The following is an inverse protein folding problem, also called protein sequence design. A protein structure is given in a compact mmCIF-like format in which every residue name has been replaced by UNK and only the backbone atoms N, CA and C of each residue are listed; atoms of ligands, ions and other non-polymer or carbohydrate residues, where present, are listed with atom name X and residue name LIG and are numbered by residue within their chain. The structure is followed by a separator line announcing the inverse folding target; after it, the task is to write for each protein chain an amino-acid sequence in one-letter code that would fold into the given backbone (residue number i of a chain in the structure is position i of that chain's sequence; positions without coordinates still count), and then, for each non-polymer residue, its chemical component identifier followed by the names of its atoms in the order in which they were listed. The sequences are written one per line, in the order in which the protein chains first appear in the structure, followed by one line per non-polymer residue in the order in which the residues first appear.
data_IF_519698554345
#
_entry.id   IF_519698554345
#
_cell.length_a   1.000
_cell.length_b   1.000
_cell.length_c   1.000
_cell.angle_alpha   90.00
_cell.angle_beta   90.00
_cell.angle_gamma   90.00
#
_symmetry.space_group_name_H-M   'P 1'
#
loop_
_entity.id
_entity.type
_entity.pdbx_description
1 polymer ?
#
# COMPACT_ATOMS: atom_id res chain seq x y z
N UNK A 1 -61.85 2.61 31.36
CA UNK A 1 -62.12 1.52 32.76
C UNK A 1 -61.19 0.75 32.46
N UNK A 2 -61.03 1.18 33.71
CA UNK A 2 -60.91 0.64 35.14
C UNK A 2 -59.82 -0.23 35.52
N UNK A 3 -59.05 -0.38 36.32
CA UNK A 3 -59.14 0.22 37.72
C UNK A 3 -57.49 -0.21 38.27
N UNK A 4 -56.44 0.49 38.96
CA UNK A 4 -55.83 0.55 40.12
C UNK A 4 -56.48 -0.40 40.76
N UNK A 5 -55.14 -1.07 41.56
CA UNK A 5 -55.47 -1.06 43.05
C UNK A 5 -54.10 -1.59 43.58
N UNK A 6 -53.47 -0.15 44.49
CA UNK A 6 -52.45 -0.12 45.25
C UNK A 6 -52.87 -1.03 46.73
N UNK A 7 -51.46 -1.95 47.11
CA UNK A 7 -51.79 -1.77 48.82
C UNK A 7 -49.86 -1.78 49.46
N UNK A 8 -50.41 -0.59 50.40
CA UNK A 8 -49.66 -0.39 51.34
C UNK A 8 -49.28 -1.60 52.46
N UNK A 9 -48.30 -1.44 52.69
CA UNK A 9 -48.45 -1.40 54.99
C UNK A 9 -47.11 -2.52 55.07
N UNK A 10 -46.50 -2.34 56.29
CA UNK A 10 -45.88 -1.74 57.54
C UNK A 10 -45.04 -2.47 58.26
N UNK A 11 -43.85 -1.68 58.27
CA UNK A 11 -42.91 -1.22 59.83
C UNK A 11 -43.35 -2.64 60.70
N UNK A 12 -41.97 -2.62 61.20
CA UNK A 12 -41.34 -3.11 62.87
C UNK A 12 -40.05 -3.03 63.18
N UNK A 13 -39.60 -1.69 63.19
CA UNK A 13 -38.36 -2.02 64.49
C UNK A 13 -38.47 -2.64 65.68
N UNK A 14 -37.84 -2.71 66.99
CA UNK A 14 -36.35 -3.11 67.12
C UNK A 14 -36.02 -4.00 68.05
N UNK A 15 -34.62 -4.47 68.50
CA UNK A 15 -34.47 -4.92 69.51
C UNK A 15 -33.00 -4.82 69.80
N UNK A 16 -32.55 -4.11 70.88
CA UNK A 16 -31.12 -4.05 71.65
C UNK A 16 -31.02 -5.30 71.88
N UNK A 17 -29.63 -5.90 72.21
CA UNK A 17 -28.57 -5.46 73.36
C UNK A 17 -27.36 -6.32 72.59
N UNK A 18 -26.79 -6.00 73.41
CA UNK A 18 -25.17 -6.29 74.06
C UNK A 18 -24.80 -7.28 73.78
N UNK A 19 -22.99 -6.93 73.41
CA UNK A 19 -21.92 -6.67 74.02
C UNK A 19 -21.02 -8.26 74.01
N UNK A 20 -19.66 -7.65 73.70
CA UNK A 20 -18.43 -8.18 74.15
C UNK A 20 -17.42 -7.92 73.17
N UNK A 21 -16.39 -7.03 73.66
CA UNK A 21 -15.18 -6.93 73.33
C UNK A 21 -14.16 -8.11 72.84
N UNK A 22 -14.01 -8.70 71.84
CA UNK A 22 -12.35 -9.35 71.87
C UNK A 22 -11.73 -8.71 70.28
N UNK A 23 -10.74 -8.71 70.74
CA UNK A 23 -9.67 -7.51 70.34
C UNK A 23 -8.76 -8.47 69.17
N UNK A 24 -8.20 -8.35 68.45
CA UNK A 24 -6.33 -8.64 67.38
C UNK A 24 -6.36 -9.34 66.84
N UNK A 25 -5.98 -8.87 65.78
CA UNK A 25 -4.75 -9.52 65.15
C UNK A 25 -5.18 -10.37 64.04
N UNK A 26 -5.22 -9.31 63.04
CA UNK A 26 -4.66 -10.00 61.52
C UNK A 26 -5.12 -9.28 60.33
N UNK A 27 -4.74 -7.86 60.19
CA UNK A 27 -4.70 -7.16 59.23
C UNK A 27 -3.51 -6.87 58.31
N UNK A 28 -1.92 -7.31 58.70
CA UNK A 28 -0.77 -7.16 57.98
C UNK A 28 -0.84 -8.21 56.75
N UNK A 29 -1.13 -9.17 57.07
CA UNK A 29 -0.76 -10.48 55.94
C UNK A 29 -1.40 -10.81 54.58
N UNK A 30 -2.43 -9.43 54.35
CA UNK A 30 -3.04 -9.73 53.27
C UNK A 30 -2.12 -8.23 51.89
N UNK A 31 -1.82 -7.71 52.64
CA UNK A 31 -0.91 -6.59 51.89
C UNK A 31 0.14 -7.23 50.85
N UNK A 32 0.75 -8.27 51.30
CA UNK A 32 1.63 -8.57 50.78
C UNK A 32 1.65 -9.23 49.63
N UNK A 33 0.51 -10.52 49.97
CA UNK A 33 0.20 -10.85 48.91
C UNK A 33 -0.35 -10.77 47.56
N UNK A 34 -1.25 -9.49 47.82
CA UNK A 34 -1.37 -8.97 46.79
C UNK A 34 -0.55 -7.68 45.73
N UNK A 35 0.46 -7.49 46.95
CA UNK A 35 1.38 -6.96 46.17
C UNK A 35 2.40 -7.38 45.66
N UNK A 36 2.73 -8.79 46.22
CA UNK A 36 3.39 -10.14 44.67
C UNK A 36 2.76 -10.16 43.48
N UNK A 37 1.43 -10.41 43.63
CA UNK A 37 0.76 -10.79 42.37
C UNK A 37 0.59 -9.73 41.37
N UNK A 38 0.34 -8.28 41.68
CA UNK A 38 0.67 -7.16 40.77
C UNK A 38 1.55 -6.71 40.36
N UNK A 39 2.75 -6.96 41.25
CA UNK A 39 4.32 -6.97 40.47
C UNK A 39 4.57 -8.06 39.58
N UNK A 40 4.18 -8.91 39.97
CA UNK A 40 4.17 -10.48 38.85
C UNK A 40 3.08 -9.91 37.95
N UNK A 41 2.12 -9.54 37.70
CA UNK A 41 1.33 -9.09 36.35
C UNK A 41 1.91 -8.03 35.61
N UNK A 42 2.59 -7.08 36.67
CA UNK A 42 2.99 -5.94 35.62
C UNK A 42 4.55 -6.14 35.15
N UNK A 43 5.35 -7.03 35.55
CA UNK A 43 6.57 -7.75 34.99
C UNK A 43 6.52 -8.92 33.57
N UNK A 44 4.94 -9.52 33.92
CA UNK A 44 4.38 -10.43 32.85
C UNK A 44 4.14 -9.39 31.28
N UNK A 45 3.45 -8.21 31.91
CA UNK A 45 3.08 -7.25 30.97
C UNK A 45 4.40 -6.41 29.88
N UNK A 46 5.44 -6.13 30.58
CA UNK A 46 7.11 -5.29 30.30
C UNK A 46 6.95 -6.70 29.47
N UNK A 47 7.01 -8.02 29.46
CA UNK A 47 7.64 -8.98 28.41
C UNK A 47 6.71 -9.09 27.10
N UNK A 48 5.13 -8.73 26.80
CA UNK A 48 4.87 -8.58 26.01
C UNK A 48 5.20 -7.58 24.91
N UNK A 49 6.17 -6.85 25.44
CA UNK A 49 6.80 -5.66 24.01
C UNK A 49 8.08 -6.25 23.47
N UNK A 50 7.68 -6.41 22.28
CA UNK A 50 8.96 -6.39 20.86
C UNK A 50 9.08 -7.66 20.55
N UNK A 51 8.02 -8.70 19.94
CA UNK A 51 8.29 -9.50 18.94
C UNK A 51 8.62 -8.59 17.43
N UNK A 52 9.65 -8.33 17.50
CA UNK A 52 10.46 -7.54 16.37
C UNK A 52 10.64 -9.09 15.73
N UNK A 53 10.04 -9.35 14.64
CA UNK A 53 10.26 -10.11 14.11
C UNK A 53 11.86 -10.24 13.58
N UNK A 54 12.77 -11.17 14.40
CA UNK A 54 14.24 -11.37 13.81
C UNK A 54 14.22 -11.71 12.33
N UNK A 55 15.30 -10.78 11.93
CA UNK A 55 15.94 -10.98 10.07
C UNK A 55 16.01 -12.17 9.90
N UNK A 56 15.70 -13.16 9.12
CA UNK A 56 16.10 -14.42 8.89
C UNK A 56 16.96 -14.18 7.97
N UNK A 57 17.65 -15.10 8.34
CA UNK A 57 18.30 -15.08 6.45
C UNK A 57 18.62 -16.12 5.78
N UNK A 58 18.20 -15.96 4.48
CA UNK A 58 18.55 -17.02 3.45
C UNK A 58 19.85 -17.72 3.59
N UNK A 59 19.53 -19.14 3.40
CA UNK A 59 20.95 -20.30 3.49
C UNK A 59 21.80 -19.80 2.18
N UNK A 60 22.81 -20.21 2.64
CA UNK A 60 23.69 -19.78 1.24
C UNK A 60 24.27 -18.06 1.02
N UNK A 61 23.55 -17.43 1.51
CA UNK A 61 23.81 -15.90 1.39
C UNK A 61 25.70 -15.40 1.24
N UNK A 62 25.08 -14.46 0.35
CA UNK A 62 26.96 -13.99 0.05
C UNK A 62 27.46 -12.90 1.02
N UNK A 63 28.83 -13.48 1.49
CA UNK A 63 29.53 -12.73 2.61
C UNK A 63 29.72 -10.63 1.77
N UNK A 64 29.47 -10.73 0.70
CA UNK A 64 30.31 -9.80 -0.65
C UNK A 64 29.25 -9.47 -1.36
N UNK A 65 28.61 -8.47 -1.81
CA UNK A 65 28.24 -8.53 -3.40
C UNK A 65 28.38 -6.95 -3.61
N UNK A 66 28.95 -7.13 -5.03
CA UNK A 66 28.58 -5.76 -5.65
C UNK A 66 27.86 -5.97 -6.80
N UNK A 67 27.19 -4.37 -6.51
CA UNK A 67 26.11 -4.03 -7.14
C UNK A 67 26.36 -3.91 -8.58
N UNK A 68 25.10 -4.32 -9.34
CA UNK A 68 25.14 -4.10 -11.11
C UNK A 68 24.07 -3.17 -11.21
N UNK A 69 24.16 -2.96 -12.66
CA UNK A 69 22.98 -2.00 -13.33
C UNK A 69 22.15 -2.79 -13.45
N UNK A 70 21.08 -2.62 -13.31
CA UNK A 70 19.76 -3.02 -13.39
C UNK A 70 19.24 -3.70 -12.03
N UNK A 71 19.82 -3.65 -11.37
CA UNK A 71 19.94 -3.92 -9.77
C UNK A 71 18.92 -3.50 -8.72
N UNK A 72 17.96 -4.08 -7.92
CA UNK A 72 16.66 -2.87 -7.03
C UNK A 72 17.27 -3.35 -5.54
N UNK A 73 16.64 -2.76 -4.67
CA UNK A 73 17.10 -3.22 -3.36
C UNK A 73 16.30 -4.25 -3.27
N UNK A 74 15.13 -4.40 -3.53
CA UNK A 74 14.68 -5.79 -3.37
C UNK A 74 15.29 -6.94 -4.13
N UNK A 75 15.90 -7.05 -5.12
CA UNK A 75 16.18 -8.11 -5.56
C UNK A 75 17.70 -8.55 -4.84
N UNK A 76 18.62 -7.23 -3.90
CA UNK A 76 19.77 -7.58 -3.43
C UNK A 76 19.59 -7.90 -2.37
N UNK A 77 18.12 -7.58 -1.40
CA UNK A 77 17.68 -8.41 -0.42
C UNK A 77 17.01 -9.75 -0.65
N UNK A 78 16.72 -10.22 -1.61
CA UNK A 78 16.34 -11.17 -1.67
C UNK A 78 17.47 -12.44 -2.06
N UNK A 79 18.61 -12.05 -2.16
CA UNK A 79 19.90 -12.86 -1.92
C UNK A 79 20.47 -12.86 -0.54
N UNK A 80 19.84 -12.01 0.29
CA UNK A 80 20.34 -12.27 1.37
C UNK A 80 19.20 -12.49 2.73
N UNK A 81 17.90 -12.33 2.48
CA UNK A 81 16.80 -12.50 3.08
C UNK A 81 15.61 -13.44 2.94
N UNK A 82 15.39 -14.48 3.49
CA UNK A 82 13.75 -15.28 3.49
C UNK A 82 12.71 -14.59 2.91
N UNK A 83 12.70 -13.08 3.63
CA UNK A 83 11.74 -12.16 3.25
C UNK A 83 12.27 -10.99 3.01
N UNK A 84 12.29 -10.64 1.45
CA UNK A 84 13.37 -9.46 1.34
C UNK A 84 12.45 -8.21 1.51
N UNK A 85 11.15 -8.38 1.67
CA UNK A 85 10.87 -6.68 2.59
C UNK A 85 11.37 -6.23 3.80
N UNK A 86 12.07 -7.39 4.11
CA UNK A 86 12.30 -7.02 6.03
C UNK A 86 14.35 -5.64 5.40
N UNK A 87 14.51 -5.67 4.32
CA UNK A 87 15.76 -5.22 3.88
C UNK A 87 15.86 -3.54 4.50
N UNK A 88 14.93 -2.61 5.32
CA UNK A 88 14.94 -1.59 5.75
C UNK A 88 15.49 -2.04 7.40
N UNK A 89 15.74 -3.45 7.70
CA UNK A 89 16.36 -3.84 8.97
C UNK A 89 17.47 -4.41 9.01
N UNK A 90 17.94 -4.77 7.66
CA UNK A 90 19.27 -4.54 7.29
C UNK A 90 20.42 -3.56 6.98
N UNK A 91 19.48 -2.55 6.80
CA UNK A 91 19.80 -1.31 5.92
C UNK A 91 20.39 -0.01 7.34
N UNK A 92 20.21 -0.48 8.43
CA UNK A 92 19.87 0.26 9.49
C UNK A 92 21.36 0.78 10.22
N UNK A 93 22.41 0.04 9.37
CA UNK A 93 24.02 0.51 10.53
C UNK A 93 24.28 1.29 9.37
N UNK A 94 23.49 1.91 7.87
CA UNK A 94 24.52 3.03 7.42
C UNK A 94 23.33 4.57 7.76
N UNK A 95 23.89 4.79 8.43
CA UNK A 95 22.93 6.23 9.26
C UNK A 95 24.04 7.39 8.35
N UNK A 96 24.69 7.42 7.85
CA UNK A 96 25.67 7.87 6.53
C UNK A 96 24.57 7.90 5.31
N UNK A 97 23.67 7.70 5.11
CA UNK A 97 22.75 7.00 3.86
C UNK A 97 21.60 7.67 4.17
N UNK A 98 21.51 8.30 4.55
CA UNK A 98 19.87 8.84 5.06
C UNK A 98 18.98 8.34 3.88
N UNK A 99 19.19 8.43 2.71
CA UNK A 99 18.49 7.59 1.67
C UNK A 99 19.15 6.45 1.24
N UNK A 100 18.26 4.91 1.41
CA UNK A 100 18.74 4.09 1.05
C UNK A 100 19.10 3.51 -0.35
N UNK A 101 18.06 4.33 -1.34
CA UNK A 101 18.19 4.31 -2.65
C UNK A 101 19.16 5.06 -3.60
N UNK A 102 20.11 5.34 -2.31
CA UNK A 102 21.68 6.06 -2.76
C UNK A 102 22.45 5.10 -3.34
N UNK A 103 22.43 4.01 -3.31
CA UNK A 103 23.04 2.63 -3.60
C UNK A 103 23.16 3.23 -5.51
N UNK A 104 24.88 2.41 -6.09
CA UNK A 104 25.08 2.85 -6.94
C UNK A 104 25.37 1.54 -7.92
N UNK A 105 25.49 1.37 -8.87
CA UNK A 105 26.63 -0.02 -9.35
C UNK A 105 27.68 0.37 -9.40
N UNK A 106 28.27 -0.70 -8.81
CA UNK A 106 30.04 -0.90 -8.62
C UNK A 106 29.84 -0.65 -7.03
N UNK A 107 29.23 -0.29 -5.84
CA UNK A 107 28.99 -0.18 -4.59
C UNK A 107 29.22 -1.77 -4.30
N UNK A 108 30.00 -1.65 -3.30
CA UNK A 108 30.11 -3.44 -2.39
C UNK A 108 29.43 -3.29 -0.91
N UNK A 109 28.55 -4.49 -1.38
CA UNK A 109 27.60 -4.44 -0.05
C UNK A 109 28.68 -5.50 1.16
N UNK A 110 28.69 -5.53 2.33
CA UNK A 110 29.08 -6.62 3.03
C UNK A 110 28.40 -6.70 4.20
N UNK A 111 28.62 -8.09 4.15
CA UNK A 111 27.34 -8.56 5.60
C UNK A 111 28.41 -8.65 6.73
N UNK A 112 27.83 -7.76 7.97
CA UNK A 112 27.93 -7.79 9.09
C UNK A 112 27.81 -8.23 9.94
N UNK A 113 27.93 -8.44 11.37
CA UNK A 113 26.68 -8.76 12.53
C UNK A 113 27.03 -7.81 13.45
N UNK A 114 26.45 -6.83 14.08
CA UNK A 114 26.29 -5.51 15.54
C UNK A 114 25.65 -6.08 16.57
N UNK A 115 25.49 -6.19 17.76
CA UNK A 115 24.96 -6.96 18.39
C UNK A 115 24.19 -8.30 18.12
N UNK A 116 24.87 -9.55 17.58
CA UNK A 116 24.32 -9.92 17.36
C UNK A 116 22.84 -10.27 16.23
N UNK A 117 22.58 -8.58 15.55
CA UNK A 117 22.07 -8.31 14.68
C UNK A 117 22.51 -8.35 13.05
N UNK A 118 21.76 -9.06 12.38
CA UNK A 118 23.06 -8.49 10.36
C UNK A 118 22.64 -7.25 9.89
N UNK A 119 23.69 -7.03 9.49
CA UNK A 119 23.68 -5.54 8.68
C UNK A 119 24.42 -5.54 7.29
N UNK A 120 23.82 -4.54 6.48
CA UNK A 120 24.57 -4.86 5.37
C UNK A 120 25.31 -3.30 5.52
N UNK A 121 26.76 -2.98 5.45
CA UNK A 121 27.63 -1.96 5.04
C UNK A 121 27.73 -1.43 3.71
N UNK A 122 27.69 -0.35 3.79
CA UNK A 122 27.89 -0.24 2.07
C UNK A 122 29.54 0.44 1.84
N UNK A 123 30.61 -0.29 1.00
CA UNK A 123 31.84 0.25 0.97
C UNK A 123 31.77 0.63 -0.38
N UNK A 124 31.67 1.82 -0.16
CA UNK A 124 31.90 2.25 -1.66
C UNK A 124 33.79 2.40 -2.11
N UNK A 125 34.40 1.86 -2.77
CA UNK A 125 35.67 1.62 -3.25
C UNK A 125 36.18 3.36 -2.81
N UNK A 126 37.07 3.98 -2.62
CA UNK A 126 37.76 5.14 -1.94
C UNK A 126 38.44 4.68 -3.80
N UNK A 127 38.52 5.92 -4.56
CA UNK A 127 39.14 6.00 -6.05
C UNK A 127 40.21 6.47 -5.29
N UNK A 128 41.62 5.43 -5.10
CA UNK A 128 42.49 5.82 -4.23
C UNK A 128 43.46 5.75 -5.82
N UNK A 129 43.70 6.93 -6.45
CA UNK A 129 44.45 7.44 -7.36
C UNK A 129 44.24 8.40 -7.92
N UNK A 130 45.27 9.68 -7.40
CA UNK A 130 45.81 10.93 -8.12
C UNK A 130 45.62 10.75 -9.59
N UNK A 131 44.32 10.74 -10.12
CA UNK A 131 44.38 11.11 -11.71
C UNK A 131 44.65 12.15 -12.22
N UNK A 132 45.82 12.35 -13.23
CA UNK A 132 46.36 13.60 -13.38
C UNK A 132 45.06 13.57 -14.74
N UNK A 133 44.29 14.36 -14.19
CA UNK A 133 43.29 14.78 -15.45
C UNK A 133 43.65 15.70 -16.73
N UNK A 134 44.17 15.49 -17.96
CA UNK A 134 43.94 15.96 -18.92
C UNK A 134 42.78 16.56 -19.26
N UNK A 135 42.87 17.50 -19.78
CA UNK A 135 41.61 18.45 -20.43
C UNK A 135 41.05 17.55 -21.30
N UNK A 136 40.55 16.33 -21.39
CA UNK A 136 39.26 15.94 -22.29
C UNK A 136 37.92 15.80 -21.81
N UNK A 137 36.91 16.82 -22.12
CA UNK A 137 35.56 16.33 -21.74
C UNK A 137 35.34 14.94 -21.86
N UNK A 138 34.86 14.03 -20.59
CA UNK A 138 34.58 13.04 -20.46
C UNK A 138 33.30 12.66 -20.24
N UNK A 139 32.08 13.01 -21.12
CA UNK A 139 30.55 12.57 -20.44
C UNK A 139 31.04 11.01 -20.17
N UNK A 140 31.08 11.03 -19.02
CA UNK A 140 30.28 9.42 -17.87
C UNK A 140 29.13 10.05 -17.77
N UNK A 141 27.92 8.97 -17.95
CA UNK A 141 26.81 9.17 -17.72
C UNK A 141 27.01 8.67 -16.33
N UNK A 142 26.06 9.63 -15.52
CA UNK A 142 25.74 10.18 -14.67
C UNK A 142 25.22 8.87 -14.22
N UNK A 143 26.06 7.96 -13.21
CA UNK A 143 25.16 6.99 -12.78
C UNK A 143 24.33 7.06 -11.75
N UNK A 144 22.59 6.33 -12.40
CA UNK A 144 22.04 6.46 -11.57
C UNK A 144 21.43 5.24 -10.20
N UNK A 145 21.09 5.94 -9.37
CA UNK A 145 20.99 5.42 -7.97
C UNK A 145 19.86 3.98 -7.93
N UNK A 146 20.39 3.04 -7.60
CA UNK A 146 19.34 1.81 -7.96
C UNK A 146 18.06 2.14 -7.06
N UNK A 147 16.96 1.53 -7.68
CA UNK A 147 15.34 2.13 -6.88
C UNK A 147 15.23 0.63 -6.27
N UNK A 148 14.42 1.11 -5.29
CA UNK A 148 14.11 -0.32 -3.86
C UNK A 148 13.21 -1.42 -4.49
N UNK A 149 12.31 -0.62 -5.94
CA UNK A 149 11.68 -1.47 -6.48
C UNK A 149 11.31 -1.22 -7.78
N UNK A 150 11.69 -2.56 -8.87
CA UNK A 150 11.21 -2.18 -10.31
C UNK A 150 10.11 -0.86 -10.64
N UNK A 151 10.70 0.21 -10.79
CA UNK A 151 9.40 1.25 -10.61
C UNK A 151 9.01 1.56 -12.34
N UNK A 152 9.15 0.95 -13.54
CA UNK A 152 9.00 0.48 -14.48
C UNK A 152 7.48 0.34 -14.83
N UNK A 153 7.18 -0.66 -14.53
CA UNK A 153 5.67 -1.38 -14.24
C UNK A 153 4.86 -0.19 -13.65
N UNK A 154 5.61 0.13 -12.69
CA UNK A 154 4.48 1.18 -11.90
C UNK A 154 4.20 2.62 -12.62
N UNK A 155 5.21 2.86 -12.87
CA UNK A 155 5.48 4.49 -14.04
C UNK A 155 4.23 4.45 -15.11
N UNK A 156 4.53 2.94 -16.21
CA UNK A 156 3.81 3.02 -17.04
C UNK A 156 2.30 3.10 -16.52
N UNK A 157 1.98 2.22 -15.12
CA UNK A 157 0.63 1.95 -14.67
C UNK A 157 0.03 3.32 -14.49
N UNK A 158 0.75 4.18 -13.67
CA UNK A 158 0.13 5.44 -12.99
C UNK A 158 -0.25 6.66 -13.65
N UNK A 159 0.56 6.74 -15.16
CA UNK A 159 0.09 7.46 -16.26
C UNK A 159 -1.16 7.42 -17.36
N UNK A 160 -2.02 6.55 -16.82
CA UNK A 160 -2.58 5.72 -17.59
C UNK A 160 -3.85 5.34 -16.97
N UNK A 161 -4.05 5.34 -15.52
CA UNK A 161 -5.34 5.04 -14.55
C UNK A 161 -5.36 5.51 -13.41
N UNK A 162 -6.82 6.48 -13.36
CA UNK A 162 -6.91 7.73 -12.08
C UNK A 162 -7.87 6.64 -11.32
N UNK A 163 -8.03 6.47 -10.13
CA UNK A 163 -9.58 6.33 -9.17
C UNK A 163 -10.09 7.87 -9.15
N UNK A 164 -10.97 7.96 -8.97
CA UNK A 164 -12.10 8.45 -8.76
C UNK A 164 -13.32 7.85 -7.45
N UNK A 165 -13.09 8.07 -6.31
CA UNK A 165 -13.55 7.70 -5.08
C UNK A 165 -15.08 7.69 -5.22
N UNK A 166 -15.40 9.18 -5.80
CA UNK A 166 -17.24 8.89 -6.12
C UNK A 166 -17.88 9.26 -7.19
N UNK A 167 -18.49 8.34 -6.74
CA UNK A 167 -19.22 8.54 -8.40
C UNK A 167 -19.79 10.04 -8.60
N UNK A 168 -20.41 10.59 -7.76
CA UNK A 168 -20.62 11.87 -7.53
C UNK A 168 -19.43 12.89 -8.13
N UNK A 169 -18.52 13.11 -8.18
CA UNK A 169 -17.33 13.69 -8.47
C UNK A 169 -16.88 13.60 -9.90
N UNK A 170 -16.87 12.15 -10.33
CA UNK A 170 -16.64 12.05 -11.38
C UNK A 170 -18.05 12.60 -12.88
N UNK A 171 -19.58 12.38 -12.08
CA UNK A 171 -20.63 13.40 -13.14
C UNK A 171 -20.32 14.52 -12.84
N UNK A 172 -20.04 15.12 -11.73
CA UNK A 172 -19.73 17.19 -12.19
C UNK A 172 -18.93 17.22 -12.56
N UNK A 173 -18.05 16.52 -12.82
CA UNK A 173 -16.44 17.06 -13.46
C UNK A 173 -16.98 17.73 -14.86
N UNK A 174 -16.20 18.59 -15.03
CA UNK A 174 -16.28 19.29 -16.56
C UNK A 174 -16.38 18.35 -17.34
N UNK A 175 -16.99 18.12 -18.71
CA UNK A 175 -17.16 17.61 -19.61
C UNK A 175 -16.82 18.04 -20.99
N UNK A 176 -16.21 17.21 -21.86
CA UNK A 176 -16.46 17.60 -23.82
C UNK A 176 -17.45 18.08 -24.49
N UNK A 177 -17.73 18.90 -24.73
CA UNK A 177 -19.21 18.95 -25.49
C UNK A 177 -19.18 19.38 -27.08
N UNK A 178 -17.90 19.63 -27.92
CA UNK A 178 -17.55 20.00 -29.32
C UNK A 178 -16.33 19.32 -29.09
N UNK A 179 -16.09 18.64 -30.61
CA UNK A 179 -14.34 19.28 -31.00
C UNK A 179 -14.53 20.52 -32.20
N UNK A 180 -13.36 20.57 -32.08
CA UNK A 180 -13.04 22.32 -33.74
C UNK A 180 -13.74 21.79 -34.76
N UNK A 181 -14.43 22.78 -35.62
CA UNK A 181 -15.02 22.66 -36.93
C UNK A 181 -16.35 21.00 -36.79
N UNK A 182 -16.89 21.07 -35.54
CA UNK A 182 -18.09 20.26 -35.53
C UNK A 182 -17.78 18.69 -35.87
N UNK A 183 -16.24 18.81 -35.28
CA UNK A 183 -15.23 17.00 -35.28
C UNK A 183 -15.97 16.42 -34.12
N UNK A 184 -16.37 15.26 -33.97
CA UNK A 184 -16.93 13.78 -33.19
C UNK A 184 -15.83 13.43 -32.48
N UNK A 185 -14.46 13.53 -32.95
CA UNK A 185 -13.10 13.07 -32.84
C UNK A 185 -11.86 13.69 -32.69
N UNK A 186 -11.30 14.23 -31.54
CA UNK A 186 -10.32 14.84 -31.84
C UNK A 186 -8.71 14.23 -31.42
N UNK A 187 -7.85 14.30 -31.83
CA UNK A 187 -6.70 14.13 -31.57
C UNK A 187 -5.63 15.44 -31.07
N UNK A 188 -4.31 14.90 -30.78
CA UNK A 188 -3.38 16.02 -30.37
C UNK A 188 -3.26 17.16 -31.44
N UNK A 189 -2.99 18.20 -31.16
CA UNK A 189 -3.36 19.64 -31.91
C UNK A 189 -4.67 19.75 -32.03
N UNK A 190 -5.64 19.14 -32.17
CA UNK A 190 -7.08 19.95 -32.47
C UNK A 190 -7.37 20.91 -30.60
N UNK A 191 -7.97 21.74 -31.18
CA UNK A 191 -8.86 22.20 -30.38
C UNK A 191 -10.42 21.90 -29.78
N UNK A 192 -10.93 21.63 -28.73
CA UNK A 192 -11.70 21.13 -28.31
C UNK A 192 -12.83 22.14 -27.35
N UNK A 193 -14.21 22.31 -26.77
CA UNK A 193 -14.46 22.67 -26.05
C UNK A 193 -15.50 21.62 -24.77
N UNK A 194 -15.56 22.57 -23.43
CA UNK A 194 -15.62 21.59 -22.76
C UNK A 194 -16.32 22.68 -21.73
N UNK A 195 -17.67 22.40 -21.34
CA UNK A 195 -18.43 22.75 -20.51
C UNK A 195 -17.88 22.64 -18.63
N UNK A 196 -18.17 23.05 -18.05
CA UNK A 196 -17.87 23.10 -16.57
C UNK A 196 -17.57 23.70 -15.40
N UNK A 197 -16.87 23.60 -14.40
CA UNK A 197 -16.42 24.44 -13.54
C UNK A 197 -14.71 24.85 -13.68
N UNK A 198 -14.02 24.86 -14.13
CA UNK A 198 -12.69 25.74 -14.20
C UNK A 198 -12.05 26.34 -13.25
N UNK A 199 -10.49 26.18 -12.97
CA UNK A 199 -9.81 26.41 -11.89
C UNK A 199 -9.16 27.16 -12.63
N UNK A 200 -9.05 28.99 -12.35
CA UNK A 200 -8.06 29.79 -13.22
C UNK A 200 -6.74 29.85 -12.72
N UNK A 201 -6.40 29.07 -11.58
CA UNK A 201 -5.17 28.49 -11.01
C UNK A 201 -4.25 27.72 -11.88
N UNK A 202 -5.40 26.50 -12.28
CA UNK A 202 -4.75 25.56 -12.92
C UNK A 202 -5.30 25.06 -14.62
N UNK A 203 -4.16 25.60 -15.35
CA UNK A 203 -4.57 25.58 -16.81
C UNK A 203 -4.36 24.21 -17.22
N UNK A 204 -3.90 23.14 -17.19
CA UNK A 204 -3.49 22.16 -17.32
C UNK A 204 -4.41 21.02 -16.78
N UNK A 205 -5.29 20.37 -17.71
CA UNK A 205 -6.28 19.30 -17.44
C UNK A 205 -5.91 18.05 -18.13
N UNK A 206 -6.00 16.74 -17.13
CA UNK A 206 -6.17 15.77 -18.25
C UNK A 206 -7.86 15.31 -18.65
N UNK A 207 -7.84 14.45 -19.25
CA UNK A 207 -8.85 13.83 -19.67
C UNK A 207 -9.14 12.57 -20.13
N UNK A 208 -10.40 12.42 -19.40
CA UNK A 208 -10.14 10.73 -18.65
C UNK A 208 -11.89 10.05 -19.69
N UNK A 209 -12.15 9.01 -19.58
CA UNK A 209 -12.87 8.43 -20.09
C UNK A 209 -13.34 7.36 -18.97
N UNK A 210 -14.43 7.31 -18.42
CA UNK A 210 -15.27 6.20 -17.21
C UNK A 210 -14.87 4.79 -18.23
N UNK A 211 -14.14 4.25 -16.92
CA UNK A 211 -13.58 2.58 -17.18
C UNK A 211 -14.46 2.23 -16.70
N UNK A 212 -13.39 0.94 -15.23
CA UNK A 212 -14.37 0.29 -15.07
C UNK A 212 -14.76 0.42 -13.76
N UNK A 213 -16.33 0.09 -12.86
CA UNK A 213 -16.56 0.13 -12.00
C UNK A 213 -16.16 -0.78 -11.12
N UNK A 214 -15.54 -0.11 -9.91
CA UNK A 214 -15.03 -1.35 -8.40
C UNK A 214 -16.41 -1.38 -7.69
N UNK A 215 -16.39 -2.93 -7.29
CA UNK A 215 -17.21 -2.97 -6.47
C UNK A 215 -16.39 -4.35 -5.52
N UNK A 216 -17.06 -4.22 -4.27
CA UNK A 216 -16.84 -5.22 -3.31
C UNK A 216 -16.98 -6.67 -3.57
N UNK A 217 -16.68 -7.44 -4.30
CA UNK A 217 -17.48 -8.93 -4.41
C UNK A 217 -17.87 -9.13 -3.63
N UNK A 218 -17.97 -9.15 -1.90
CA UNK A 218 -18.79 -9.51 -0.93
C UNK A 218 -19.59 -9.17 -0.20
N UNK A 219 -19.39 -7.75 0.19
CA UNK A 219 -20.56 -6.35 0.33
C UNK A 219 -21.36 -5.71 -1.15
N UNK A 220 -20.76 -5.84 -1.88
CA UNK A 220 -21.34 -5.35 -3.06
C UNK A 220 -21.18 -3.74 -3.28
N UNK A 221 -20.38 -3.34 -1.71
CA UNK A 221 -20.29 -1.89 -1.40
C UNK A 221 -19.52 -1.10 -2.73
N UNK A 222 -19.66 -0.02 -3.31
CA UNK A 222 -19.12 0.98 -4.62
C UNK A 222 -17.99 1.07 -3.61
N UNK A 223 -16.68 0.66 -4.56
CA UNK A 223 -15.09 1.42 -3.95
C UNK A 223 -14.84 2.29 -4.84
N UNK A 224 -14.30 2.95 -6.11
CA UNK A 224 -14.77 3.29 -7.12
C UNK A 224 -14.85 3.52 -8.87
N UNK A 225 -14.38 4.52 -9.22
CA UNK A 225 -14.51 4.11 -10.63
C UNK A 225 -12.95 4.28 -11.18
N UNK A 226 -12.43 3.34 -12.42
CA UNK A 226 -11.19 3.46 -12.81
C UNK A 226 -11.73 4.55 -13.85
N UNK A 227 -11.11 5.73 -14.41
CA UNK A 227 -10.99 6.65 -15.48
C UNK A 227 -9.80 6.57 -16.15
N UNK A 228 -9.49 6.07 -17.24
CA UNK A 228 -9.03 5.86 -18.35
C UNK A 228 -8.55 7.10 -18.77
N UNK A 229 -7.04 7.38 -19.21
CA UNK A 229 -6.38 9.05 -19.35
C UNK A 229 -6.71 8.68 -20.99
N UNK A 230 -7.45 9.22 -21.74
CA UNK A 230 -7.54 9.41 -22.90
C UNK A 230 -6.38 10.54 -23.54
N UNK A 231 -5.84 11.50 -22.86
CA UNK A 231 -5.28 12.34 -22.95
C UNK A 231 -5.26 13.54 -21.89
N UNK A 232 -4.39 14.76 -22.47
CA UNK A 232 -4.82 16.35 -21.79
C UNK A 232 -4.34 17.26 -22.90
N UNK A 233 -4.83 18.79 -21.80
CA UNK A 233 -4.67 19.76 -22.96
C UNK A 233 -4.61 21.13 -21.99
N UNK A 234 -4.41 22.15 -22.35
CA UNK A 234 -4.00 23.33 -21.74
C UNK A 234 -5.24 24.06 -22.22
N UNK A 235 -6.22 25.40 -20.78
CA UNK A 235 -7.04 25.65 -21.29
C UNK A 235 -6.66 26.99 -21.75
N UNK A 236 -6.72 27.91 -23.24
CA UNK A 236 -6.66 28.65 -24.24
C UNK A 236 -7.36 29.88 -23.60
N UNK A 237 -9.00 29.95 -23.34
CA UNK A 237 -9.70 30.35 -23.47
C UNK A 237 -10.71 30.23 -22.30
N UNK A 238 -11.75 30.96 -21.66
CA UNK A 238 -12.97 30.72 -20.95
C UNK A 238 -13.95 31.78 -20.82
N UNK A 239 -15.09 31.29 -21.85
CA UNK A 239 -16.04 32.15 -21.49
C UNK A 239 -17.74 31.27 -20.73
N UNK A 240 -17.50 32.30 -19.70
CA UNK A 240 -18.91 31.76 -18.96
C UNK A 240 -18.56 30.63 -18.20
N UNK A 241 -19.61 28.99 -18.88
CA UNK A 241 -19.05 27.78 -18.46
C UNK A 241 -18.73 26.86 -19.33
N UNK A 242 -17.68 27.63 -20.24
CA UNK A 242 -17.17 26.93 -21.39
C UNK A 242 -15.56 27.25 -21.28
N UNK A 243 -14.67 25.90 -21.51
CA UNK A 243 -13.37 26.40 -21.74
C UNK A 243 -13.04 25.83 -23.36
N UNK A 244 -12.11 26.43 -24.05
CA UNK A 244 -11.77 26.35 -25.30
C UNK A 244 -10.21 25.59 -24.43
N UNK A 245 -10.24 24.37 -24.65
CA UNK A 245 -8.83 23.57 -24.45
C UNK A 245 -7.96 23.12 -25.89
N UNK A 246 -6.77 23.75 -26.04
CA UNK A 246 -5.69 22.91 -26.87
C UNK A 246 -5.12 21.35 -26.34
N UNK A 247 -5.14 20.05 -27.26
CA UNK A 247 -4.86 19.34 -27.25
C UNK A 247 -3.25 19.62 -27.42
N UNK A 248 -2.61 18.60 -25.96
CA UNK A 248 -1.26 18.95 -26.10
C UNK A 248 -1.26 17.03 -26.26
N UNK A 249 -1.57 16.07 -26.01
CA UNK A 249 -1.24 14.87 -25.98
C UNK A 249 -2.54 14.03 -25.93
N UNK A 250 -2.51 13.18 -26.47
CA UNK A 250 -4.01 12.92 -26.61
C UNK A 250 -2.87 10.41 -26.70
N UNK A 251 -3.80 9.69 -25.94
CA UNK A 251 -3.42 8.24 -26.23
C UNK A 251 -4.52 6.99 -26.93
N UNK A 252 -5.63 8.00 -26.96
CA UNK A 252 -7.23 7.71 -27.59
C UNK A 252 -7.12 8.93 -27.81
N UNK A 253 -8.54 8.44 -28.73
CA UNK A 253 -9.55 9.79 -30.15
C UNK A 253 -10.49 10.58 -28.58
N UNK A 254 -10.42 11.69 -28.42
CA UNK A 254 -10.77 12.19 -27.41
C UNK A 254 -12.03 12.19 -27.78
N UNK A 255 -13.76 12.14 -26.95
CA UNK A 255 -14.72 11.93 -26.98
C UNK A 255 -15.54 12.86 -26.55
N UNK A 256 -16.99 13.48 -27.54
CA UNK A 256 -17.59 13.65 -26.32
C UNK A 256 -17.84 13.20 -25.06
N UNK A 257 -18.56 14.18 -24.28
CA UNK A 257 -18.56 13.10 -22.11
C UNK A 257 -17.75 12.97 -21.85
N UNK A 258 -16.25 12.78 -22.69
CA UNK A 258 -15.24 12.52 -21.51
C UNK A 258 -15.21 13.53 -20.70
N UNK A 259 -14.28 13.39 -19.60
CA UNK A 259 -14.56 14.67 -18.21
C UNK A 259 -13.03 14.67 -18.22
N UNK A 260 -13.17 16.04 -17.35
CA UNK A 260 -11.69 16.53 -17.31
C UNK A 260 -11.43 16.88 -15.77
N UNK A 261 -10.65 16.69 -15.42
CA UNK A 261 -9.78 16.50 -14.26
C UNK A 261 -8.63 17.53 -14.30
N UNK A 262 -8.32 18.00 -13.00
CA UNK A 262 -7.08 19.07 -13.20
C UNK A 262 -5.95 18.02 -12.90
N UNK A 263 -4.47 18.41 -13.36
CA UNK A 263 -3.82 17.64 -13.15
C UNK A 263 -3.21 17.44 -11.93
N UNK A 264 -3.33 16.34 -11.29
CA UNK A 264 -2.53 15.99 -9.66
C UNK A 264 -1.09 16.28 -10.41
N UNK A 265 -0.48 16.53 -9.74
CA UNK A 265 0.78 16.97 -9.52
C UNK A 265 1.30 15.09 -9.61
N UNK A 266 1.49 14.75 -10.89
CA UNK A 266 1.94 12.92 -11.21
C UNK A 266 3.47 12.90 -10.74
N UNK A 267 3.51 13.23 -8.86
CA UNK A 267 5.24 12.77 -8.60
C UNK A 267 4.75 12.09 -7.99
N UNK A 268 5.23 10.83 -8.32
CA UNK A 268 5.32 9.50 -7.97
C UNK A 268 6.13 9.36 -6.70
N UNK A 269 6.47 9.54 -5.29
CA UNK A 269 7.28 8.93 -4.56
C UNK A 269 7.81 7.88 -4.89
N UNK A 270 9.25 7.81 -5.72
CA UNK A 270 9.68 6.79 -6.25
C UNK A 270 10.92 5.90 -4.96
N UNK A 271 10.34 6.27 -3.92
CA UNK A 271 11.01 6.08 -2.43
C UNK A 271 10.35 5.03 -2.17
N UNK A 272 10.40 3.86 -2.29
CA UNK A 272 9.00 3.27 -1.44
C UNK A 272 10.24 2.01 -0.49
N UNK A 273 9.49 2.46 1.44
CA UNK A 273 9.99 1.81 2.24
C UNK A 273 9.14 0.62 2.49
N UNK A 274 9.42 -0.64 2.14
CA UNK A 274 8.63 -1.75 2.74
C UNK A 274 7.83 -1.43 4.28
N UNK A 275 6.77 -2.21 4.50
CA UNK A 275 7.02 -2.44 6.03
C UNK A 275 5.08 -3.27 6.11
N UNK A 276 4.93 -3.98 7.03
CA UNK A 276 3.76 -4.64 7.21
C UNK A 276 2.56 -3.22 7.69
N UNK A 277 1.58 -3.62 7.38
CA UNK A 277 0.24 -2.97 7.97
C UNK A 277 0.24 -2.92 8.97
N UNK A 278 -0.14 -1.64 9.57
CA UNK A 278 -0.18 -1.46 11.18
C UNK A 278 -1.60 -2.32 11.15
N UNK A 279 -2.67 -2.55 10.92
CA UNK A 279 -4.19 -3.39 11.20
C UNK A 279 -3.59 -4.70 10.57
N UNK A 280 -4.72 -5.41 11.56
CA UNK A 280 -4.92 -6.46 10.38
C UNK A 280 -6.03 -6.73 8.87
N UNK A 281 -4.83 -6.63 7.68
CA UNK A 281 -5.53 -6.58 6.41
C UNK A 281 -6.44 -7.93 6.06
N UNK A 282 -7.61 -8.27 5.43
CA UNK A 282 -8.33 -9.00 5.13
C UNK A 282 -8.96 -8.64 3.73
N UNK A 283 -8.60 -8.76 2.86
CA UNK A 283 -8.99 -8.24 1.48
C UNK A 283 -9.00 -9.72 0.54
N UNK A 284 -9.41 -8.97 -0.67
CA UNK A 284 -8.62 -9.84 -2.26
C UNK A 284 -8.36 -9.19 -3.40
N UNK A 285 -7.75 -9.66 -4.42
CA UNK A 285 -7.42 -8.90 -5.77
C UNK A 285 -9.18 -8.80 -6.27
N UNK A 286 -9.54 -7.70 -6.44
CA UNK A 286 -10.55 -7.49 -7.40
C UNK A 286 -10.32 -7.56 -8.85
N UNK A 287 -9.10 -6.86 -9.46
CA UNK A 287 -9.16 -7.06 -11.05
C UNK A 287 -7.41 -7.01 -11.14
N UNK A 288 -7.61 -6.71 -12.68
CA UNK A 288 -6.11 -6.49 -13.05
C UNK A 288 -6.52 -5.85 -14.02
N UNK A 289 -5.94 -4.63 -14.20
CA UNK A 289 -5.91 -3.23 -15.40
C UNK A 289 -5.81 -3.72 -16.27
N UNK A 290 -4.91 -4.23 -16.70
CA UNK A 290 -4.06 -4.75 -18.40
C UNK A 290 -5.30 -5.85 -18.43
N UNK A 291 -6.41 -6.29 -17.69
CA UNK A 291 -7.17 -7.60 -18.43
C UNK A 291 -6.35 -8.67 -18.84
N UNK A 292 -5.49 -9.29 -17.85
CA UNK A 292 -4.87 -10.88 -18.09
C UNK A 292 -5.53 -11.94 -16.99
N UNK A 293 -6.12 -12.69 -17.30
CA UNK A 293 -6.60 -13.80 -15.80
C UNK A 293 -5.63 -14.31 -15.19
N UNK A 294 -4.29 -14.32 -15.36
CA UNK A 294 -3.08 -14.86 -14.79
C UNK A 294 -2.18 -13.83 -14.64
N UNK A 295 -2.27 -13.49 -13.37
CA UNK A 295 -0.98 -12.83 -12.20
C UNK A 295 0.15 -13.46 -12.21
N UNK A 296 0.99 -12.55 -12.54
CA UNK A 296 2.56 -13.09 -12.70
C UNK A 296 3.56 -12.01 -11.72
N UNK A 297 4.51 -12.06 -11.24
CA UNK A 297 4.99 -11.01 -10.98
C UNK A 297 5.70 -10.08 -11.79
N UNK A 298 5.76 -8.84 -11.35
CA UNK A 298 5.84 -7.12 -11.85
C UNK A 298 4.13 -6.91 -12.12
N UNK A 299 3.29 -7.54 -12.12
CA UNK A 299 1.82 -7.39 -12.66
C UNK A 299 0.99 -6.27 -11.83
N UNK A 300 0.43 -5.46 -12.10
CA UNK A 300 -0.50 -4.40 -11.22
C UNK A 300 -1.81 -5.32 -11.00
N UNK A 301 -2.03 -5.16 -9.72
CA UNK A 301 -3.35 -5.93 -9.05
C UNK A 301 -4.13 -4.67 -8.18
N UNK A 302 -5.53 -4.79 -8.45
CA UNK A 302 -6.30 -3.81 -7.61
C UNK A 302 -7.09 -4.51 -6.45
N UNK A 303 -6.87 -3.74 -5.04
CA UNK A 303 -7.04 -4.47 -3.60
C UNK A 303 -8.50 -3.81 -3.47
N UNK A 304 -9.38 -4.89 -2.73
CA UNK A 304 -10.74 -4.00 -2.21
C UNK A 304 -10.07 -3.70 -0.75
N UNK A 305 -9.33 -3.27 -0.62
CA UNK A 305 -8.82 -2.28 0.70
C UNK A 305 -7.63 -1.16 0.07
N UNK A 306 -8.32 0.04 1.03
CA UNK A 306 -7.50 1.45 1.02
C UNK A 306 -7.01 1.57 2.01
N UNK A 307 -6.77 3.23 2.13
CA UNK A 307 -6.84 4.16 3.39
C UNK A 307 -7.35 4.27 4.61
N UNK A 308 -9.01 3.43 4.19
CA UNK A 308 -9.88 3.72 5.41
C UNK A 308 -9.92 1.90 6.42
N UNK A 309 -9.12 1.13 6.12
CA UNK A 309 -9.05 -0.05 6.33
C UNK A 309 -7.14 0.01 6.83
N UNK A 310 -6.42 1.20 6.71
CA UNK A 310 -5.21 1.16 7.42
C UNK A 310 -3.87 1.08 6.04
N UNK A 311 -4.38 0.66 5.05
CA UNK A 311 -3.03 0.68 3.97
C UNK A 311 -2.60 1.88 4.11
N UNK A 312 -1.18 1.78 3.40
CA UNK A 312 -0.56 2.49 3.27
C UNK A 312 0.55 2.20 2.27
N UNK A 313 0.97 3.61 1.52
CA UNK A 313 1.89 3.28 0.08
C UNK A 313 3.31 2.16 1.10
N UNK A 314 3.73 0.96 0.42
CA UNK A 314 4.95 0.81 0.91
C UNK A 314 4.58 -1.04 1.85
N UNK A 315 3.23 -0.45 2.14
CA UNK A 315 3.02 -1.95 2.73
C UNK A 315 2.85 -3.22 1.72
N UNK A 316 3.22 -4.19 2.77
CA UNK A 316 3.75 -5.51 1.54
C UNK A 316 2.42 -6.45 2.30
N UNK A 317 1.89 -7.26 1.36
CA UNK A 317 1.14 -7.85 1.85
C UNK A 317 1.25 -9.30 1.22
N UNK A 318 1.04 -10.46 1.70
CA UNK A 318 0.99 -12.16 1.47
C UNK A 318 -0.16 -12.09 0.28
N UNK A 319 0.24 -12.47 -0.84
CA UNK A 319 -1.45 -12.93 -1.68
C UNK A 319 -1.07 -14.46 -1.80
N UNK A 320 -2.64 -15.41 -0.87
CA UNK A 320 -3.08 -16.44 -0.47
C UNK A 320 -4.13 -17.14 -1.68
N UNK A 321 -3.54 -18.04 -2.13
CA UNK A 321 -4.13 -18.91 -2.97
C UNK A 321 -5.44 -19.82 -2.59
N UNK A 322 -6.66 -19.45 -3.08
CA UNK A 322 -7.75 -19.99 -2.06
C UNK A 322 -7.71 -21.73 -2.71
N UNK A 323 -7.65 -22.62 -1.19
CA UNK A 323 -7.72 -23.89 -1.42
C UNK A 323 -9.11 -24.45 -2.41
N UNK A 324 -8.71 -25.98 -3.44
CA UNK A 324 -9.96 -26.18 -3.62
C UNK A 324 -10.64 -26.33 -2.59
N UNK A 325 -12.37 -27.08 -3.16
CA UNK A 325 -13.08 -27.67 -2.76
C UNK A 325 -12.58 -29.62 -3.37
N UNK A 326 -12.03 -30.25 -2.67
CA UNK A 326 -11.60 -31.70 -3.08
C UNK A 326 -12.76 -32.50 -2.70
N UNK A 327 -13.13 -33.89 -3.14
CA UNK A 327 -14.25 -34.68 -2.76
C UNK A 327 -13.12 -35.48 -2.64
N UNK A 328 -13.21 -36.01 -1.09
CA UNK A 328 -12.33 -37.11 -0.22
C UNK A 328 -12.43 -38.50 -1.08
N UNK A 329 -12.05 -39.66 -1.70
CA UNK A 329 -12.16 -40.51 -2.44
C UNK A 329 -12.67 -41.66 -1.28
N UNK A 330 -12.28 -41.75 0.13
CA UNK A 330 -12.60 -42.59 0.61
C UNK A 330 -14.30 -42.05 1.53
N UNK A 331 -13.94 -41.03 1.80
CA UNK A 331 -15.49 -40.54 2.78
C UNK A 331 -16.50 -40.18 2.07
N UNK A 332 -16.22 -39.86 0.74
CA UNK A 332 -17.49 -39.29 -0.42
C UNK A 332 -17.42 -37.59 0.22
N UNK A 333 -16.84 -36.73 1.05
CA UNK A 333 -17.77 -35.58 1.26
C UNK A 333 -16.03 -34.57 0.99
N UNK A 334 -17.31 -33.40 0.47
CA UNK A 334 -16.66 -32.10 0.29
C UNK A 334 -15.44 -31.76 1.36
N UNK A 335 -13.99 -32.04 0.84
CA UNK A 335 -12.63 -31.73 1.53
C UNK A 335 -12.37 -30.31 1.11
N UNK A 336 -12.18 -28.93 2.17
CA UNK A 336 -11.54 -27.99 1.39
C UNK A 336 -10.36 -27.70 2.16
N UNK A 337 -8.81 -27.71 1.21
CA UNK A 337 -7.73 -27.81 1.06
C UNK A 337 -7.66 -26.44 1.77
N UNK A 338 -6.33 -26.12 2.64
CA UNK A 338 -6.10 -25.05 3.21
C UNK A 338 -5.53 -24.02 2.44
N UNK A 339 -5.58 -22.32 2.22
CA UNK A 339 -4.94 -21.54 1.18
C UNK A 339 -3.62 -21.65 1.58
N UNK A 340 -2.98 -21.48 0.18
CA UNK A 340 -1.61 -21.47 0.55
C UNK A 340 -0.90 -19.88 0.52
N UNK A 341 0.03 -19.61 0.51
CA UNK A 341 1.02 -18.57 0.33
C UNK A 341 1.64 -18.73 -1.29
N UNK A 342 0.91 -17.70 -2.19
CA UNK A 342 1.43 -17.63 -3.57
C UNK A 342 2.25 -16.85 -3.87
N UNK A 343 1.90 -15.91 -3.29
CA UNK A 343 3.07 -14.50 -3.66
C UNK A 343 3.22 -13.42 -2.48
N UNK A 344 3.62 -12.41 -2.78
CA UNK A 344 3.99 -11.35 -2.25
C UNK A 344 3.78 -9.93 -3.12
N UNK A 345 2.77 -9.04 -2.58
CA UNK A 345 2.64 -7.37 -3.46
C UNK A 345 3.03 -6.94 -2.54
N UNK A 346 3.05 -5.38 -3.10
CA UNK A 346 3.63 -4.23 -2.29
C UNK A 346 2.68 -3.18 -2.82
N UNK A 347 2.12 -2.58 -2.17
CA UNK A 347 0.61 -1.15 -2.25
C UNK A 347 2.24 -0.33 -2.51
N UNK A 348 1.94 0.52 -3.92
CA UNK A 348 2.34 1.07 -4.40
C UNK A 348 1.61 2.69 -4.66
N UNK A 349 0.02 2.68 -4.42
CA UNK A 349 -0.96 3.84 -4.37
C UNK A 349 -2.27 3.32 -3.67
N UNK A 350 -3.08 3.83 -2.42
CA UNK A 350 -3.67 3.84 -2.23
C UNK A 350 -4.68 4.94 -1.92
N UNK A 351 -6.14 5.01 -2.43
CA UNK A 351 -7.13 5.49 -1.90
C UNK A 351 -8.19 5.01 -1.03
N UNK A 352 -9.20 5.79 -0.93
CA UNK A 352 -9.71 5.70 0.18
C UNK A 352 -10.06 4.08 0.35
N UNK A 353 -10.88 3.42 -0.44
CA UNK A 353 -11.56 2.23 -0.67
C UNK A 353 -10.77 1.06 -1.04
N UNK A 354 -10.22 1.45 -2.11
CA UNK A 354 -9.18 0.72 -2.71
C UNK A 354 -7.80 1.10 -2.54
N UNK A 355 -6.74 -0.01 -3.18
CA UNK A 355 -5.46 0.35 -3.37
C UNK A 355 -5.16 -0.28 -4.35
N UNK A 356 -3.74 -0.13 -4.83
CA UNK A 356 -3.03 -0.63 -6.38
C UNK A 356 -1.50 -1.38 -5.89
N UNK A 357 -1.31 -2.98 -6.03
CA UNK A 357 -0.44 -3.29 -5.53
C UNK A 357 0.14 -3.88 -6.92
N UNK A 358 1.73 -3.94 -6.60
CA UNK A 358 2.55 -4.60 -7.80
C UNK A 358 2.94 -5.73 -7.07
N UNK A 359 2.67 -6.97 -7.79
CA UNK A 359 3.28 -8.20 -7.41
C UNK A 359 4.79 -8.03 -7.63
N UNK A 360 5.15 -9.12 -6.39
CA UNK A 360 6.98 -8.25 -6.49
C UNK A 360 7.33 -10.05 -6.73
N UNK A 361 6.71 -10.93 -6.22
CA UNK A 361 7.06 -12.27 -6.09
C UNK A 361 6.01 -13.03 -6.38
N UNK A 362 5.72 -14.19 -7.55
CA UNK A 362 4.39 -15.23 -7.27
C UNK A 362 5.51 -16.60 -7.66
N UNK A 363 5.00 -17.49 -6.31
CA UNK A 363 5.52 -19.08 -6.70
C UNK A 363 4.25 -19.72 -7.50
N UNK A 364 2.82 -19.60 -7.60
CA UNK A 364 2.27 -19.92 -8.48
C UNK A 364 1.69 -18.62 -9.55
N UNK A 365 0.63 -19.35 -10.32
CA UNK A 365 -0.14 -18.40 -11.06
C UNK A 365 -1.50 -17.74 -10.04
N UNK A 366 -1.06 -16.25 -10.10
CA UNK A 366 -2.60 -15.52 -9.00
C UNK A 366 -3.36 -15.41 -9.93
N UNK A 367 -4.72 -14.83 -9.11
CA UNK A 367 -5.79 -14.93 -10.27
C UNK A 367 -6.46 -14.16 -9.01
N UNK A 368 -7.93 -13.29 -9.53
CA UNK A 368 -8.99 -11.98 -8.97
C UNK A 368 -9.52 -13.17 -8.20
N UNK A 369 -9.70 -12.46 -7.22
CA UNK A 369 -10.55 -13.41 -5.70
C UNK A 369 -9.30 -14.08 -5.01
N UNK A 370 -8.32 -14.62 -5.54
CA UNK A 370 -6.99 -14.47 -4.37
C UNK A 370 -7.20 -13.85 -2.74
N UNK A 371 -7.02 -13.71 -1.92
CA UNK A 371 -7.12 -13.37 -0.89
C UNK A 371 -5.61 -12.67 -0.49
N UNK A 372 -5.96 -11.45 0.64
CA UNK A 372 -4.55 -10.93 0.39
C UNK A 372 -4.57 -10.43 2.03
N UNK A 373 -3.83 -10.35 2.91
CA UNK A 373 -3.51 -10.31 4.52
C UNK A 373 -1.70 -9.78 4.68
N UNK A 374 -1.58 -9.53 6.01
CA UNK A 374 -0.23 -9.26 6.53
C UNK A 374 0.94 -10.31 6.45
N UNK A 375 2.00 -10.21 6.25
CA UNK A 375 2.99 -10.94 6.14
C UNK A 375 3.37 -11.96 7.24
#
# INVERSE_FOLDING_TARGET
MQATVVKRSLCSLPKRATGALTVHANAYDKGIHGMRKTLLALLLLASAGAAQGQVQLRDGFPQQYTVVSGDTLWDISGKYLREPWQWPQLWRANPQIDNPNLIYPGDTLTLSYVNGQPQLSVNRGESRGTIKLSPRIRTSPVAEAIPSIPLKSINSFLLSNRIVDKAEDFDKAPYIVAGDAERVLSGTGDRIFARGHFDPEQPVYGIFRQGKVYTDPQTQEFLGINADDIGGGEIVATEGDVATLALQRTTQEVRLGDRLFSGEERSINSTFMPSAPARDINGVIIDVPRGVTQIGAMDVVTLNKGKRDGLAEGNVLVVMKTGETVRDRITGQPLKIPDERAGLLMVFRTYDKLSYGLVLNASRSLAVLDKVRNP
#
